data_IF_306249399343
#
_entry.id   IF_306249399343
#
_cell.length_a   1.000
_cell.length_b   1.000
_cell.length_c   1.000
_cell.angle_alpha   90.00
_cell.angle_beta   90.00
_cell.angle_gamma   90.00
#
_symmetry.space_group_name_H-M   'P 1'
#
loop_
_entity.id
_entity.type
_entity.pdbx_description
1 polymer ?
#
# COMPACT_ATOMS: atom_id res chain seq x y z
N UNK A 1 -17.46 -14.80 24.28
CA UNK A 1 -17.42 -14.41 23.16
C UNK A 1 -17.97 -13.25 22.54
N UNK A 2 -19.30 -13.13 22.66
CA UNK A 2 -19.80 -11.65 22.30
C UNK A 2 -19.22 -10.27 22.74
N UNK A 3 -18.36 -10.32 23.86
CA UNK A 3 -17.81 -9.28 24.47
C UNK A 3 -16.10 -9.17 23.73
N UNK A 4 -15.90 -9.68 23.18
CA UNK A 4 -14.26 -9.96 22.34
C UNK A 4 -14.83 -9.73 21.07
N UNK A 5 -15.87 -9.84 20.20
CA UNK A 5 -16.27 -9.51 19.08
C UNK A 5 -16.50 -7.66 18.86
N UNK A 6 -17.21 -7.51 19.75
CA UNK A 6 -17.45 -5.96 19.66
C UNK A 6 -16.14 -4.81 19.76
N UNK A 7 -15.14 -5.54 20.61
CA UNK A 7 -14.03 -4.80 21.31
C UNK A 7 -13.06 -4.90 19.59
N UNK A 8 -12.99 -6.09 19.26
CA UNK A 8 -12.39 -6.26 17.87
C UNK A 8 -12.94 -5.13 16.85
N UNK A 9 -14.25 -5.21 16.58
CA UNK A 9 -14.68 -4.02 15.66
C UNK A 9 -14.52 -2.56 15.95
N UNK A 10 -14.44 -2.11 16.33
CA UNK A 10 -14.08 -0.86 16.62
C UNK A 10 -12.70 -0.59 17.24
N UNK A 11 -11.68 -1.23 16.52
CA UNK A 11 -10.36 -1.80 16.26
C UNK A 11 -9.96 -2.01 15.30
N UNK A 12 -10.14 -2.69 14.20
CA UNK A 12 -10.09 -3.30 13.21
C UNK A 12 -10.03 -1.71 12.16
N UNK A 13 -9.08 -1.12 11.67
CA UNK A 13 -8.99 -0.12 10.57
C UNK A 13 -8.76 -0.40 8.99
N UNK A 14 -8.76 -1.59 8.95
CA UNK A 14 -8.44 -2.29 7.26
C UNK A 14 -8.66 -3.90 7.07
N UNK A 15 -8.92 -4.40 5.89
CA UNK A 15 -8.70 -5.55 5.91
C UNK A 15 -7.37 -5.77 4.58
N UNK A 16 -6.85 -6.83 5.77
CA UNK A 16 -5.86 -7.36 5.06
C UNK A 16 -4.42 -7.78 5.74
N UNK A 17 -3.25 -8.18 5.47
CA UNK A 17 -2.49 -7.54 4.09
C UNK A 17 -2.84 -9.13 3.11
N UNK A 18 -3.53 -8.42 2.04
CA UNK A 18 -4.52 -9.40 0.49
C UNK A 18 -3.61 -9.17 -0.52
N UNK A 19 -3.55 -10.15 -1.48
CA UNK A 19 -3.51 -10.10 -2.50
C UNK A 19 -2.59 -11.10 -3.54
N UNK A 20 -1.99 -10.98 -4.35
CA UNK A 20 -1.09 -11.83 -4.81
C UNK A 20 0.45 -11.34 -5.17
N UNK A 21 0.82 -12.62 -4.89
CA UNK A 21 2.46 -12.79 -4.80
C UNK A 21 2.91 -13.68 -5.83
N UNK A 22 3.61 -13.87 -6.93
CA UNK A 22 4.07 -14.71 -7.67
C UNK A 22 5.49 -14.90 -7.75
N UNK A 23 5.72 -14.61 -6.78
CA UNK A 23 7.81 -14.48 -6.82
C UNK A 23 8.06 -15.23 -6.06
N UNK A 24 7.52 -15.45 -4.79
CA UNK A 24 7.62 -16.51 -3.78
C UNK A 24 6.13 -18.19 -4.28
N UNK A 25 5.43 -17.32 -4.58
CA UNK A 25 4.73 -18.92 -5.35
C UNK A 25 3.96 -19.55 -3.96
N UNK A 26 3.88 -19.06 -2.70
CA UNK A 26 3.95 -20.23 -1.77
C UNK A 26 2.69 -20.78 -1.53
N UNK A 27 1.39 -20.35 -2.63
CA UNK A 27 0.18 -20.31 -2.52
C UNK A 27 0.14 -20.81 -3.93
N UNK A 28 -0.90 -21.80 -4.36
CA UNK A 28 -1.66 -21.47 -6.37
C UNK A 28 -2.12 -21.00 -6.19
N UNK A 29 -1.88 -19.94 -7.74
CA UNK A 29 -2.10 -18.82 -7.63
C UNK A 29 -3.75 -18.45 -7.82
N UNK A 30 -4.71 -19.81 -8.13
CA UNK A 30 -6.40 -19.53 -8.29
C UNK A 30 -6.54 -19.46 -6.95
N UNK A 31 -6.05 -20.22 -5.71
CA UNK A 31 -6.16 -19.74 -5.00
C UNK A 31 -5.98 -17.90 -3.98
N UNK A 32 -4.73 -17.90 -4.22
CA UNK A 32 -4.67 -16.40 -4.44
C UNK A 32 -5.66 -15.03 -4.74
N UNK A 33 -6.15 -16.01 -5.81
CA UNK A 33 -6.98 -14.73 -6.38
C UNK A 33 -8.43 -15.41 -5.60
N UNK A 34 -9.03 -16.18 -5.57
CA UNK A 34 -10.03 -16.83 -4.32
C UNK A 34 -10.02 -16.45 -3.34
N UNK A 35 -8.96 -16.13 -2.90
CA UNK A 35 -8.75 -15.25 -1.66
C UNK A 35 -8.66 -13.75 -1.48
N UNK A 36 -8.03 -13.53 -2.44
CA UNK A 36 -8.15 -11.75 -2.77
C UNK A 36 -9.59 -11.19 -2.86
N UNK A 37 -10.30 -11.99 -3.92
CA UNK A 37 -11.42 -11.75 -4.46
C UNK A 37 -12.53 -11.38 -3.13
N UNK A 38 -12.60 -12.38 -2.19
CA UNK A 38 -12.86 -12.58 -0.96
C UNK A 38 -13.17 -11.47 -0.07
N UNK A 39 -11.70 -11.21 -0.08
CA UNK A 39 -11.09 -9.87 1.19
C UNK A 39 -11.53 -8.72 0.65
N UNK A 40 -11.99 -8.36 -0.85
CA UNK A 40 -12.39 -7.55 -1.67
C UNK A 40 -13.58 -7.26 -1.13
N UNK A 41 -14.69 -8.40 -1.00
CA UNK A 41 -15.94 -8.34 -0.93
C UNK A 41 -16.10 -8.08 0.70
N UNK A 42 -15.31 -8.67 1.84
CA UNK A 42 -15.33 -8.22 3.36
C UNK A 42 -15.04 -6.91 3.19
N UNK A 43 -13.90 -5.85 2.11
CA UNK A 43 -13.72 -4.41 2.33
C UNK A 43 -15.26 -3.97 1.91
N UNK A 44 -15.49 -4.30 0.77
CA UNK A 44 -16.75 -3.71 0.26
C UNK A 44 -18.22 -3.94 1.50
N UNK A 45 -18.39 -5.19 2.38
CA UNK A 45 -19.23 -4.99 3.11
C UNK A 45 -19.20 -4.50 4.69
N UNK A 46 -17.94 -4.37 4.71
CA UNK A 46 -17.37 -3.53 6.24
C UNK A 46 -17.49 -1.76 6.24
N UNK A 47 -17.02 -1.67 4.77
CA UNK A 47 -16.81 -0.40 4.67
C UNK A 47 -15.12 -0.27 4.81
N UNK A 48 -14.30 -0.95 5.65
CA UNK A 48 -13.20 -0.86 5.63
C UNK A 48 -12.36 -1.12 4.46
N UNK A 49 -11.26 -0.14 4.10
CA UNK A 49 -10.52 -0.07 2.96
C UNK A 49 -9.67 -1.34 3.25
N UNK A 50 -8.89 -1.81 1.77
CA UNK A 50 -8.55 -2.79 1.55
C UNK A 50 -6.89 -2.72 1.35
N UNK A 51 -5.77 -3.52 2.24
CA UNK A 51 -4.46 -3.56 2.17
C UNK A 51 -3.49 -4.26 1.20
N UNK A 52 -3.75 -4.32 -0.41
CA UNK A 52 -3.47 -4.56 -1.10
C UNK A 52 -1.91 -4.93 -1.53
N UNK A 53 -1.54 -6.33 -1.01
CA UNK A 53 -0.01 -6.19 -1.85
C UNK A 53 0.07 -6.98 -3.32
N UNK A 54 1.01 -6.76 -3.91
CA UNK A 54 1.01 -7.43 -5.61
C UNK A 54 2.60 -7.18 -5.28
N UNK A 55 3.04 -8.76 -6.32
CA UNK A 55 4.47 -8.88 -6.62
C UNK A 55 4.01 -9.83 -7.69
N UNK A 56 5.21 -9.62 -8.74
CA UNK A 56 5.18 -10.55 -10.07
C UNK A 56 3.65 -10.51 -10.60
N UNK A 57 3.09 -9.86 -10.51
CA UNK A 57 1.56 -9.81 -10.16
C UNK A 57 0.99 -9.21 -11.17
N UNK A 58 1.04 -7.98 -11.66
CA UNK A 58 0.84 -6.44 -12.07
C UNK A 58 -0.43 -6.20 -12.88
N UNK A 59 -0.42 -7.09 -13.64
CA UNK A 59 -1.62 -7.05 -14.57
C UNK A 59 -3.00 -7.79 -14.03
N UNK A 60 -2.60 -9.16 -13.80
CA UNK A 60 -3.74 -9.40 -13.00
C UNK A 60 -4.76 -9.19 -11.59
N UNK A 61 -3.72 -8.39 -10.77
CA UNK A 61 -4.44 -7.20 -9.76
C UNK A 61 -4.81 -6.40 -10.63
N UNK A 62 -4.42 -5.50 -11.20
CA UNK A 62 -5.22 -4.10 -12.07
C UNK A 62 -6.53 -4.76 -12.44
N UNK A 63 -6.62 -6.24 -13.51
CA UNK A 63 -7.78 -6.85 -13.84
C UNK A 63 -8.76 -7.29 -12.76
N UNK A 64 -8.34 -7.65 -11.74
CA UNK A 64 -8.96 -7.91 -10.72
C UNK A 64 -9.66 -6.82 -10.07
N UNK A 65 -8.95 -6.03 -9.44
CA UNK A 65 -9.25 -4.45 -9.16
C UNK A 65 -10.51 -3.73 -10.05
N UNK A 66 -9.90 -3.72 -10.94
CA UNK A 66 -10.69 -2.65 -11.98
C UNK A 66 -12.58 -4.13 -12.18
N UNK A 67 -12.22 -4.98 -12.03
CA UNK A 67 -13.35 -5.63 -12.72
C UNK A 67 -14.32 -5.64 -11.10
N UNK A 68 -13.54 -6.03 -9.54
CA UNK A 68 -14.52 -5.88 -8.90
C UNK A 68 -14.64 -4.54 -8.41
N UNK A 69 -14.18 -3.30 -8.50
CA UNK A 69 -14.84 -1.97 -8.51
C UNK A 69 -16.18 -1.65 -9.09
N UNK A 70 -16.47 -2.91 -10.32
CA UNK A 70 -17.31 -2.62 -11.41
C UNK A 70 -18.27 -3.36 -10.67
N UNK A 71 -18.50 -4.04 -9.72
CA UNK A 71 -19.31 -5.01 -8.62
C UNK A 71 -19.95 -4.14 -7.59
N UNK A 72 -19.64 -2.79 -7.41
CA UNK A 72 -19.46 -2.12 -6.07
C UNK A 72 -18.08 -1.67 -5.62
N UNK A 73 -18.02 -0.31 -5.41
CA UNK A 73 -17.30 0.73 -4.95
C UNK A 73 -16.71 0.29 -3.07
N UNK A 74 -15.55 -0.14 -3.06
CA UNK A 74 -14.47 -0.32 -2.39
C UNK A 74 -13.26 0.62 -2.13
N UNK A 75 -12.81 0.95 -0.91
CA UNK A 75 -11.21 2.23 -1.06
C UNK A 75 -10.27 1.00 -0.62
N UNK A 76 -8.90 1.51 -0.92
CA UNK A 76 -7.62 0.91 -0.60
C UNK A 76 -6.33 1.64 -0.75
N UNK A 77 -5.43 0.73 -0.41
CA UNK A 77 -4.04 1.17 -0.41
C UNK A 77 -3.54 -0.03 -0.90
N UNK A 78 -2.50 0.20 -2.04
CA UNK A 78 -0.92 -0.35 -2.44
C UNK A 78 -0.18 -0.43 -1.56
N UNK A 79 -0.25 -1.03 -0.80
CA UNK A 79 1.17 -1.16 0.43
C UNK A 79 2.54 -1.79 -0.09
N UNK A 80 3.70 -0.94 0.25
CA UNK A 80 4.69 -1.54 -0.22
C UNK A 80 5.02 -1.28 -1.86
N UNK A 81 4.15 -0.44 -2.17
CA UNK A 81 4.64 -0.29 -3.40
C UNK A 81 5.82 -0.05 -4.18
N UNK A 82 6.30 -1.43 -5.12
CA UNK A 82 7.50 -1.63 -5.54
C UNK A 82 7.11 -2.06 -7.07
N UNK A 83 6.11 -1.82 -8.00
CA UNK A 83 5.54 -2.86 -9.06
C UNK A 83 5.53 -1.23 -10.15
N UNK A 84 4.82 -1.74 -11.22
CA UNK A 84 4.97 -1.60 -12.44
C UNK A 84 4.06 0.19 -12.17
N UNK A 85 4.10 0.63 -13.59
CA UNK A 85 3.36 2.26 -13.58
C UNK A 85 2.06 1.98 -14.02
N UNK A 86 1.34 0.56 -14.62
CA UNK A 86 0.09 0.10 -15.07
C UNK A 86 -0.38 -0.10 -12.94
N UNK A 87 -0.10 -0.39 -12.54
CA UNK A 87 -0.59 -0.65 -10.57
C UNK A 87 -0.58 0.93 -10.35
N UNK A 88 -0.05 1.65 -10.13
CA UNK A 88 0.19 3.00 -9.91
C UNK A 88 -1.06 3.90 -10.65
N UNK A 89 -1.36 4.02 -11.66
CA UNK A 89 -2.10 4.42 -12.77
C UNK A 89 -3.45 3.61 -12.58
N UNK A 90 -3.68 2.08 -12.01
CA UNK A 90 -4.94 1.73 -11.93
C UNK A 90 -5.37 2.19 -10.47
N UNK A 91 -4.49 1.52 -9.58
CA UNK A 91 -4.65 2.38 -8.19
C UNK A 91 -5.38 3.87 -8.16
N UNK A 92 -4.99 4.87 -8.96
CA UNK A 92 -5.17 5.99 -8.80
C UNK A 92 -6.33 6.31 -9.61
N UNK A 93 -6.69 6.09 -9.90
CA UNK A 93 -7.93 5.61 -11.20
C UNK A 93 -9.27 5.37 -10.25
N UNK A 94 -9.07 4.16 -9.40
CA UNK A 94 -9.49 3.74 -8.48
C UNK A 94 -9.61 4.46 -6.75
N UNK A 95 -9.36 5.56 -7.02
CA UNK A 95 -9.16 6.36 -5.70
C UNK A 95 -8.33 5.65 -4.56
N UNK A 96 -7.60 4.70 -5.08
CA UNK A 96 -6.63 4.20 -3.82
C UNK A 96 -5.65 4.93 -3.74
N UNK A 97 -4.87 4.83 -2.35
CA UNK A 97 -3.70 5.29 -1.93
C UNK A 97 -2.90 4.67 -2.24
N UNK A 98 -1.56 5.10 -2.53
CA UNK A 98 -0.53 4.28 -2.43
C UNK A 98 0.49 4.38 -1.40
N UNK A 99 1.11 3.68 -1.10
CA UNK A 99 2.12 3.43 0.30
C UNK A 99 3.41 3.10 -0.29
N UNK A 100 4.83 4.05 -0.01
CA UNK A 100 5.95 3.77 0.07
C UNK A 100 6.74 3.40 0.76
N UNK A 101 7.54 2.12 1.09
CA UNK A 101 8.42 1.31 1.98
C UNK A 101 9.88 2.24 1.40
N UNK A 102 10.98 1.82 2.84
CA UNK A 102 12.09 1.62 2.33
C UNK A 102 12.89 1.54 1.03
N UNK A 103 12.59 0.81 0.34
CA UNK A 103 12.92 0.60 -1.26
C UNK A 103 13.09 1.79 -1.88
N UNK A 104 12.23 2.47 -2.14
CA UNK A 104 12.23 4.16 -2.93
C UNK A 104 13.79 4.54 -3.37
N UNK A 105 14.40 4.37 -1.58
CA UNK A 105 15.77 4.54 -1.72
C UNK A 105 17.19 3.91 -1.90
N UNK A 106 16.27 3.01 -2.50
CA UNK A 106 17.72 1.82 -3.01
C UNK A 106 18.32 2.45 -4.38
N UNK A 107 19.35 2.07 -4.23
CA UNK A 107 20.69 2.30 -5.56
C UNK A 107 19.87 1.93 -6.86
N UNK A 108 19.10 0.56 -6.74
CA UNK A 108 18.67 -0.08 -7.95
C UNK A 108 16.89 0.55 -8.47
N UNK A 109 16.78 1.30 -7.73
CA UNK A 109 14.85 1.58 -7.43
C UNK A 109 15.00 2.78 -8.56
N UNK A 110 15.38 3.24 -9.51
CA UNK A 110 15.08 4.28 -10.78
C UNK A 110 14.04 4.22 -11.22
N UNK A 111 13.54 2.75 -11.38
CA UNK A 111 12.26 2.87 -12.18
C UNK A 111 10.91 3.19 -11.84
N UNK A 112 11.07 2.95 -9.99
CA UNK A 112 10.36 3.19 -8.92
C UNK A 112 10.01 4.53 -8.92
N UNK A 113 11.53 5.30 -8.67
CA UNK A 113 11.19 6.37 -8.59
C UNK A 113 10.83 7.65 -9.71
N UNK A 114 10.75 7.36 -10.91
CA UNK A 114 10.18 8.10 -11.91
C UNK A 114 8.38 7.75 -12.38
N UNK A 115 7.73 6.25 -11.46
CA UNK A 115 6.56 6.30 -10.79
C UNK A 115 5.99 7.46 -9.63
N UNK A 116 7.25 7.41 -8.34
CA UNK A 116 6.43 8.00 -7.52
C UNK A 116 6.62 10.04 -7.48
N UNK A 117 7.33 10.35 -8.83
CA UNK A 117 7.40 11.79 -8.96
C UNK A 117 6.07 12.37 -9.39
N UNK A 118 5.46 11.02 -10.27
CA UNK A 118 4.02 11.37 -10.94
C UNK A 118 2.94 11.02 -9.88
N UNK A 119 2.66 10.31 -8.73
CA UNK A 119 1.86 9.79 -7.71
C UNK A 119 1.44 11.40 -7.14
N UNK A 120 0.47 11.81 -7.12
CA UNK A 120 -0.02 12.93 -6.06
C UNK A 120 0.21 13.03 -4.51
N UNK A 121 0.68 14.08 -4.14
CA UNK A 121 0.94 14.02 -2.49
C UNK A 121 -0.46 13.72 -1.97
N UNK A 122 -1.59 13.77 -2.63
CA UNK A 122 -3.00 13.66 -1.71
C UNK A 122 -3.40 11.81 -1.98
N UNK A 123 -2.82 11.30 -2.32
CA UNK A 123 -2.73 9.50 -2.63
C UNK A 123 -1.67 8.94 -2.05
N UNK A 124 -0.69 9.81 -1.58
CA UNK A 124 0.66 8.99 -1.18
C UNK A 124 0.43 8.70 0.21
N UNK A 125 1.09 7.35 0.38
CA UNK A 125 1.67 7.57 2.22
C UNK A 125 2.64 6.86 2.18
N UNK A 126 3.57 6.66 3.41
CA UNK A 126 4.56 6.39 3.77
C UNK A 126 4.64 5.41 5.00
N UNK A 127 4.93 4.31 4.22
CA UNK A 127 5.59 2.80 5.51
C UNK A 127 6.77 2.94 6.15
N UNK A 128 7.22 1.83 6.61
CA UNK A 128 8.56 1.09 6.78
C UNK A 128 8.39 -0.34 5.88
N UNK A 129 7.10 -1.22 5.81
CA UNK A 129 7.46 -2.45 6.27
C UNK A 129 8.65 -3.46 6.70
N UNK A 130 8.41 -2.84 8.78
CA UNK A 130 9.66 -3.06 9.02
C UNK A 130 9.13 -5.42 9.59
N UNK A 131 10.02 -5.82 9.69
CA UNK A 131 11.38 -5.72 9.81
C UNK A 131 12.30 -5.58 8.62
N UNK A 132 11.66 -5.57 7.31
CA UNK A 132 12.33 -5.10 6.17
C UNK A 132 12.62 -3.76 5.23
N UNK A 133 13.40 -4.11 4.55
CA UNK A 133 13.86 -2.59 3.87
C UNK A 133 13.66 -1.63 4.67
N UNK A 134 14.97 -1.44 5.25
CA UNK A 134 15.53 -0.76 5.72
C UNK A 134 16.08 0.21 4.71
N UNK A 135 15.90 1.67 5.19
CA UNK A 135 15.93 2.47 4.30
C UNK A 135 17.62 2.99 4.11
N UNK A 136 18.05 3.93 3.14
CA UNK A 136 19.50 4.35 3.21
C UNK A 136 19.23 5.41 4.09
N UNK A 137 20.54 5.64 5.44
CA UNK A 137 21.63 5.11 5.31
C UNK A 137 21.51 3.80 6.16
N UNK A 138 20.14 2.95 6.38
CA UNK A 138 20.23 2.31 7.33
C UNK A 138 20.12 0.87 6.66
N UNK A 139 20.62 0.56 5.66
CA UNK A 139 20.40 -0.43 4.27
C UNK A 139 21.52 -2.06 4.93
N UNK A 140 21.26 -2.88 5.27
CA UNK A 140 21.77 -3.84 5.70
C UNK A 140 21.32 -4.08 7.25
N UNK A 141 20.32 -3.44 7.93
CA UNK A 141 20.21 -3.85 9.41
C UNK A 141 18.90 -4.08 9.20
N UNK A 142 18.55 -4.59 10.48
CA UNK A 142 17.10 -4.86 10.74
C UNK A 142 16.20 -3.25 10.94
N UNK A 143 15.18 -3.37 9.95
CA UNK A 143 14.22 -2.28 9.86
C UNK A 143 13.36 -1.62 11.12
N UNK A 144 12.88 -0.78 11.27
CA UNK A 144 11.69 -0.06 12.94
C UNK A 144 11.04 0.68 12.57
N UNK A 145 10.20 0.89 13.28
CA UNK A 145 9.05 2.11 12.62
C UNK A 145 9.57 3.48 12.60
N UNK A 146 10.55 4.21 13.47
CA UNK A 146 11.78 5.72 13.34
C UNK A 146 12.36 5.41 12.32
N UNK A 147 13.02 4.52 11.29
CA UNK A 147 13.30 4.96 10.27
C UNK A 147 12.29 5.25 8.86
N UNK A 148 11.01 5.41 9.43
CA UNK A 148 10.24 5.98 8.25
C UNK A 148 10.21 7.33 8.01
N UNK A 149 11.00 8.04 8.88
CA UNK A 149 11.36 9.32 8.64
C UNK A 149 12.18 9.21 7.47
N UNK A 150 13.38 8.82 7.37
CA UNK A 150 14.74 8.57 6.09
C UNK A 150 14.16 8.42 5.05
N UNK A 151 12.71 7.34 4.64
CA UNK A 151 11.68 7.01 3.72
C UNK A 151 11.26 8.66 3.05
N UNK A 152 10.73 9.44 4.27
CA UNK A 152 9.95 10.35 4.25
C UNK A 152 10.54 11.78 3.57
N UNK A 153 12.04 12.00 4.01
CA UNK A 153 12.87 12.72 3.66
C UNK A 153 13.34 12.57 2.33
N UNK A 154 13.43 11.28 2.04
CA UNK A 154 14.23 11.01 0.12
C UNK A 154 12.76 11.23 -0.76
N UNK A 155 11.71 11.09 -0.01
CA UNK A 155 10.15 11.28 -1.22
C UNK A 155 10.07 12.61 -0.95
N UNK A 156 10.18 13.34 -0.19
CA UNK A 156 10.44 14.95 -0.08
C UNK A 156 11.56 15.48 -1.30
N UNK A 157 12.64 15.03 -1.20
CA UNK A 157 14.02 15.61 -2.08
C UNK A 157 13.50 14.90 -3.58
N UNK A 158 12.71 13.93 -3.95
CA UNK A 158 12.69 13.34 -4.77
C UNK A 158 11.41 14.20 -5.64
N UNK A 159 10.59 14.59 -4.57
CA UNK A 159 9.69 15.07 -5.36
C UNK A 159 9.64 16.53 -5.15
N UNK A 160 10.87 17.23 -4.48
CA UNK A 160 10.89 18.62 -4.54
C UNK A 160 10.15 19.37 -3.78
N UNK A 161 9.53 18.75 -3.02
CA UNK A 161 8.97 19.27 -1.84
C UNK A 161 9.05 19.56 -0.24
N UNK A 162 9.29 20.58 0.54
CA UNK A 162 9.36 20.29 1.80
C UNK A 162 9.12 19.01 2.91
N UNK A 163 9.62 18.79 3.66
CA UNK A 163 9.64 17.61 4.49
C UNK A 163 8.64 17.45 5.20
N UNK A 164 8.16 18.63 5.99
CA UNK A 164 6.96 18.80 6.75
C UNK A 164 5.64 18.75 5.88
N UNK A 165 5.43 19.12 4.38
CA UNK A 165 4.84 18.52 3.56
C UNK A 165 4.31 17.27 3.42
N UNK A 166 5.33 16.78 3.11
CA UNK A 166 5.11 14.90 2.94
C UNK A 166 4.86 14.44 4.55
N UNK A 167 5.21 14.59 5.35
CA UNK A 167 5.12 14.36 6.54
C UNK A 167 3.25 14.82 7.16
N UNK A 168 3.17 16.04 6.61
CA UNK A 168 1.70 16.50 6.80
C UNK A 168 0.23 15.77 6.00
N UNK A 169 0.70 15.56 4.84
CA UNK A 169 0.15 14.98 3.55
C UNK A 169 -0.41 13.28 3.95
N UNK A 170 0.85 12.76 4.10
CA UNK A 170 0.66 11.20 4.61
C UNK A 170 -0.19 10.97 5.83
N UNK A 171 0.30 11.87 6.54
CA UNK A 171 -0.38 11.83 7.98
C UNK A 171 -2.01 12.06 7.77
N UNK A 172 -2.50 12.78 7.02
CA UNK A 172 -3.67 13.20 6.75
C UNK A 172 -4.40 12.15 6.00
N UNK A 173 -4.18 11.84 4.62
CA UNK A 173 -4.19 10.97 4.14
C UNK A 173 -4.13 9.19 4.91
N UNK A 174 -3.28 9.05 5.97
CA UNK A 174 -3.93 8.05 6.39
C UNK A 174 -4.90 7.94 7.25
N UNK A 175 -5.00 9.25 7.75
CA UNK A 175 -6.74 9.53 9.12
C UNK A 175 -7.54 9.02 7.81
N UNK A 176 -7.59 9.47 6.45
CA UNK A 176 -9.05 9.95 6.06
C UNK A 176 -8.79 8.07 5.43
N UNK A 177 -7.83 7.01 5.01
CA UNK A 177 -8.32 6.01 4.40
C UNK A 177 -8.43 5.34 5.70
N UNK A 178 -8.22 5.12 6.73
CA UNK A 178 -7.85 4.29 7.95
C UNK A 178 -8.34 4.42 9.23
N UNK A 179 -9.11 5.64 9.35
CA UNK A 179 -9.56 5.78 10.61
C UNK A 179 -10.85 6.47 10.73
N UNK A 180 -11.49 6.95 9.64
CA UNK A 180 -12.71 7.73 9.04
C UNK A 180 -13.23 6.99 8.80
#
# INVERSE_FOLDING_TARGET
LVGSEMCIRDRVIGIGETGLDYFYDTSPRKKQVEAFRKHIDASRESGLPLIVHTRSADRETCEILREETGKGAFSGVIHCFSVGREVAETALDLGFYISLSGIVTFKNAESLREIVRDIPLERLLVETDSPYLAPVPHRGQRNEPAFVRDTALFIADLKGVEFVEIVSQSGNNFFIILIN
#
